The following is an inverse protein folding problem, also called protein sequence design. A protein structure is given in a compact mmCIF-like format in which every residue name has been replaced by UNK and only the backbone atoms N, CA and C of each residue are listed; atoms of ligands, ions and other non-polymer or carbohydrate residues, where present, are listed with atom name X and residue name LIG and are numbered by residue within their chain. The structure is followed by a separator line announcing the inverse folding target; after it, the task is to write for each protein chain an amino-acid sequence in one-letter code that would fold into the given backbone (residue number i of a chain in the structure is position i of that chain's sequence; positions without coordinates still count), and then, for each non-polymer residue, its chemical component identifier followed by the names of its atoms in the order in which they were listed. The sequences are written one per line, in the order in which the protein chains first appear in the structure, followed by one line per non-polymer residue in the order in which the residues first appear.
data_IF_743567680638
#
_entry.id   IF_743567680638
#
_cell.length_a   1.000
_cell.length_b   1.000
_cell.length_c   1.000
_cell.angle_alpha   90.00
_cell.angle_beta   90.00
_cell.angle_gamma   90.00
#
_symmetry.space_group_name_H-M   'P 1'
#
loop_
_entity.id
_entity.type
_entity.pdbx_description
1 polymer ?
#
# COMPACT_ATOMS: atom_id res chain seq x y z
N UNK A 1 8.57 -6.23 -1.57
CA UNK A 1 7.39 -7.06 -2.21
C UNK A 1 6.93 -7.07 -4.08
N UNK A 2 6.11 -7.69 -3.89
CA UNK A 2 5.95 -8.16 -5.35
C UNK A 2 4.31 -8.01 -5.78
N UNK A 3 4.10 -7.48 -7.19
CA UNK A 3 2.98 -7.28 -7.90
C UNK A 3 2.58 -8.25 -8.65
N UNK A 4 1.55 -9.16 -8.57
CA UNK A 4 1.36 -10.14 -9.23
C UNK A 4 0.44 -9.92 -10.58
N UNK A 5 -0.42 -8.94 -10.18
CA UNK A 5 -1.62 -8.95 -11.33
C UNK A 5 -1.79 -7.16 -11.56
N UNK A 6 -2.33 -6.81 -12.48
CA UNK A 6 -2.85 -5.52 -12.90
C UNK A 6 -3.11 -5.12 -14.27
N UNK A 7 -4.60 -4.52 -14.49
CA UNK A 7 -5.10 -3.79 -15.81
C UNK A 7 -5.08 -2.28 -15.93
N UNK A 8 -4.34 -1.47 -15.39
CA UNK A 8 -4.06 -0.29 -15.74
C UNK A 8 -4.73 0.84 -14.51
N UNK A 9 -6.16 -0.32 -13.79
CA UNK A 9 -6.54 0.23 -12.55
C UNK A 9 -7.20 -0.12 -11.57
N UNK A 10 -5.88 -1.80 -11.42
CA UNK A 10 -6.40 -2.49 -10.04
C UNK A 10 -4.69 -3.06 -9.95
N UNK A 11 -4.56 -3.49 -8.62
CA UNK A 11 -3.54 -4.59 -8.27
C UNK A 11 -4.02 -4.82 -7.13
N UNK A 12 -3.04 -6.29 -7.51
CA UNK A 12 -3.00 -7.72 -6.90
C UNK A 12 -1.70 -7.37 -6.00
N UNK A 13 -1.21 -7.28 -4.64
CA UNK A 13 -0.09 -6.96 -4.12
C UNK A 13 0.10 -7.99 -3.25
N UNK A 14 1.68 -8.44 -3.32
CA UNK A 14 1.94 -9.46 -1.91
C UNK A 14 3.11 -8.65 -1.37
N UNK A 15 2.71 -8.46 0.31
CA UNK A 15 3.56 -8.19 1.14
C UNK A 15 4.20 -9.37 2.26
N UNK A 16 5.12 -9.30 2.22
CA UNK A 16 6.17 -10.05 3.01
C UNK A 16 5.63 -10.32 4.62
N UNK A 17 5.65 -11.49 5.08
CA UNK A 17 4.68 -11.83 6.51
C UNK A 17 6.24 -10.79 7.48
N UNK A 18 6.04 -10.84 8.46
CA UNK A 18 6.89 -9.86 9.69
C UNK A 18 7.68 -10.90 9.88
N UNK A 19 8.06 -12.18 9.64
CA UNK A 19 8.99 -13.27 9.66
C UNK A 19 10.16 -13.07 9.15
N UNK A 20 9.25 -13.17 7.06
CA UNK A 20 9.72 -12.69 6.10
C UNK A 20 10.90 -11.77 6.26
N UNK A 21 10.27 -10.69 6.62
CA UNK A 21 10.79 -8.98 6.78
C UNK A 21 12.14 -9.19 7.45
N UNK A 22 11.60 -9.45 8.86
CA UNK A 22 12.39 -9.84 9.70
C UNK A 22 14.38 -10.62 8.97
N UNK A 23 14.15 -11.79 8.49
CA UNK A 23 14.74 -12.88 7.81
C UNK A 23 15.63 -11.88 6.41
N UNK A 24 14.76 -11.12 5.97
CA UNK A 24 15.59 -10.16 4.80
C UNK A 24 16.01 -8.84 4.85
N UNK A 25 16.16 -8.82 6.52
CA UNK A 25 16.52 -7.45 6.82
C UNK A 25 15.73 -6.19 6.27
N UNK A 26 14.11 -6.46 5.87
CA UNK A 26 13.28 -5.49 5.49
C UNK A 26 12.72 -5.18 6.13
N UNK A 27 12.84 -4.62 7.48
CA UNK A 27 11.48 -3.65 8.24
C UNK A 27 10.95 -2.17 7.37
N UNK A 28 10.04 -2.27 7.02
CA UNK A 28 8.92 -1.26 6.32
C UNK A 28 7.58 -1.59 6.80
N UNK A 29 6.96 -0.63 7.64
CA UNK A 29 5.76 -0.92 8.09
C UNK A 29 4.97 -0.41 7.26
N UNK A 30 5.38 -0.35 5.75
CA UNK A 30 4.08 -0.81 4.97
C UNK A 30 3.39 -2.31 4.31
N UNK A 31 2.76 -2.14 3.84
CA UNK A 31 1.43 -1.32 4.03
C UNK A 31 0.96 -0.41 5.68
N UNK A 32 0.61 0.31 5.76
CA UNK A 32 -0.09 0.89 7.49
C UNK A 32 -1.79 0.70 7.17
N UNK A 33 -2.10 -0.43 7.17
CA UNK A 33 -3.55 -0.90 7.58
C UNK A 33 -4.31 0.11 8.24
N UNK A 34 -4.26 0.20 9.32
CA UNK A 34 -5.10 1.17 10.13
C UNK A 34 -5.54 2.73 9.59
N UNK A 35 -4.35 3.11 9.06
CA UNK A 35 -4.45 4.14 8.06
C UNK A 35 -4.69 4.57 7.08
N UNK A 36 -5.14 2.89 6.18
CA UNK A 36 -5.49 3.10 4.51
C UNK A 36 -4.36 3.40 3.45
N UNK A 37 -3.34 3.29 4.49
CA UNK A 37 -2.14 4.68 3.58
C UNK A 37 -0.93 3.26 3.48
N UNK A 38 -0.50 3.41 1.87
CA UNK A 38 0.73 2.75 1.19
C UNK A 38 1.99 3.52 1.01
N UNK A 39 3.13 3.35 0.93
CA UNK A 39 4.04 4.31 0.12
C UNK A 39 4.93 3.16 -0.58
N UNK A 40 5.47 3.93 -1.91
CA UNK A 40 6.29 2.75 -2.93
C UNK A 40 7.49 3.62 -3.27
N UNK A 41 8.40 3.24 -2.97
CA UNK A 41 9.52 3.58 -3.91
C UNK A 41 10.23 3.00 -5.40
N UNK A 42 11.05 4.06 -5.62
CA UNK A 42 11.73 3.47 -6.79
C UNK A 42 10.97 2.92 -8.06
N UNK A 43 11.59 1.75 -8.56
CA UNK A 43 11.17 0.86 -9.86
C UNK A 43 9.68 0.68 -9.88
N UNK A 44 9.15 0.36 -8.47
CA UNK A 44 7.86 0.43 -8.39
C UNK A 44 6.68 1.94 -8.18
N UNK A 45 6.83 2.77 -7.55
CA UNK A 45 6.42 3.81 -7.89
C UNK A 45 6.05 4.09 -9.09
N UNK A 46 7.41 3.73 -10.61
CA UNK A 46 6.53 4.28 -11.81
C UNK A 46 5.19 3.29 -12.27
N UNK A 47 5.84 1.64 -11.51
CA UNK A 47 4.15 0.69 -12.29
C UNK A 47 3.01 1.71 -11.43
N UNK A 48 3.26 1.84 -10.06
CA UNK A 48 1.54 2.42 -9.20
C UNK A 48 1.19 3.69 -10.46
N UNK A 49 2.49 4.66 -11.02
CA UNK A 49 1.94 6.05 -11.32
C UNK A 49 1.51 5.58 -12.78
N UNK A 50 1.81 4.68 -13.70
CA UNK A 50 1.29 3.98 -14.89
C UNK A 50 -0.12 3.07 -14.35
N UNK A 51 -0.54 2.26 -13.28
CA UNK A 51 -1.67 1.29 -13.28
C UNK A 51 -2.15 1.90 -12.05
N UNK A 52 -2.10 2.58 -11.40
CA UNK A 52 -3.30 3.06 -10.63
C UNK A 52 -3.82 4.44 -10.34
N UNK A 53 -4.79 4.79 -10.31
CA UNK A 53 -5.77 5.94 -10.37
C UNK A 53 -6.99 6.20 -9.29
N UNK A 54 -7.27 7.41 -8.75
CA UNK A 54 -8.54 7.32 -7.81
C UNK A 54 -9.52 7.14 -8.59
N UNK A 55 -10.28 5.56 -7.45
CA UNK A 55 -11.03 4.94 -8.09
C UNK A 55 -10.75 3.37 -8.69
N UNK A 56 -9.22 3.33 -8.19
CA UNK A 56 -8.44 1.68 -8.52
C UNK A 56 -9.45 0.99 -7.03
N UNK A 57 -9.19 -0.24 -7.22
CA UNK A 57 -8.87 -0.98 -5.89
C UNK A 57 -7.36 -1.63 -6.17
N UNK A 58 -6.64 -2.10 -4.83
CA UNK A 58 -5.47 -2.24 -4.44
C UNK A 58 -5.87 -3.36 -3.14
N UNK A 59 -5.52 -4.82 -4.05
CA UNK A 59 -5.42 -6.07 -2.49
C UNK A 59 -4.26 -6.67 -2.44
N UNK A 60 -4.21 -6.12 -1.03
CA UNK A 60 -3.08 -6.87 -0.60
C UNK A 60 -2.80 -8.33 -0.26
N UNK A 61 -1.96 -9.20 -0.23
CA UNK A 61 -1.93 -10.45 0.21
C UNK A 61 -0.91 -11.23 0.97
N UNK A 62 -1.03 -12.47 1.25
CA UNK A 62 0.44 -12.68 1.96
C UNK A 62 0.41 -14.21 2.00
N UNK A 63 1.16 -14.90 2.14
CA UNK A 63 1.39 -16.57 2.50
C UNK A 63 1.80 -16.85 3.86
N UNK A 64 -0.05 -17.94 3.97
CA UNK A 64 0.11 -17.96 6.03
C UNK A 64 -0.16 -19.61 5.94
N UNK A 65 0.96 -19.96 6.27
CA UNK A 65 0.93 -21.71 6.02
C UNK A 65 0.62 -22.42 4.47
N UNK A 66 1.47 -22.12 3.77
CA UNK A 66 0.96 -22.31 2.39
C UNK A 66 0.09 -21.90 1.34
N UNK A 67 -1.11 -21.49 2.10
CA UNK A 67 -2.29 -20.65 1.60
C UNK A 67 -1.87 -19.24 1.49
N UNK A 68 -2.50 -18.87 0.41
CA UNK A 68 -2.90 -17.24 0.01
C UNK A 68 -3.89 -16.49 0.60
N UNK A 69 -3.46 -15.53 1.20
CA UNK A 69 -4.60 -14.75 1.67
C UNK A 69 -5.04 -13.34 1.17
N UNK A 70 -6.21 -12.70 0.90
CA UNK A 70 -6.15 -11.50 0.97
C UNK A 70 -6.57 -10.73 2.37
N UNK A 71 -5.29 -9.70 2.75
CA UNK A 71 -5.85 -8.98 4.21
C UNK A 71 -6.17 -8.18 3.87
N UNK A 72 -5.76 -7.15 3.16
CA UNK A 72 -6.72 -5.87 2.78
C UNK A 72 -7.05 -5.37 1.17
N UNK A 73 -7.50 -4.80 1.63
CA UNK A 73 -8.58 -3.87 0.12
C UNK A 73 -8.74 -2.21 0.25
N UNK A 74 -7.57 -1.49 -0.29
CA UNK A 74 -7.85 -0.18 -0.55
C UNK A 74 -8.72 -0.03 -1.36
N UNK A 75 -9.82 0.77 -1.78
CA UNK A 75 -10.09 2.01 -2.81
C UNK A 75 -9.66 3.49 -2.95
N UNK A 76 -9.00 3.55 -3.63
CA UNK A 76 -7.85 4.57 -4.02
C UNK A 76 -8.82 5.51 -4.07
N UNK A 77 -8.26 6.36 -2.99
CA UNK A 77 -8.89 7.29 -2.79
C UNK A 77 -8.02 8.52 -3.49
N UNK A 78 -6.91 8.67 -3.14
CA UNK A 78 -5.48 10.16 -3.51
C UNK A 78 -4.57 9.01 -4.06
N UNK A 79 -3.73 9.72 -4.64
CA UNK A 79 -2.70 9.49 -4.54
C UNK A 79 -2.01 10.85 -4.55
N UNK A 80 -0.76 10.79 -4.03
CA UNK A 80 0.41 11.71 -3.96
C UNK A 80 2.03 11.28 -4.16
N UNK A 81 2.16 12.15 -4.47
CA UNK A 81 4.01 12.01 -4.50
C UNK A 81 4.62 12.26 -3.09
N UNK A 82 5.39 11.56 -2.40
CA UNK A 82 5.90 11.24 -1.26
C UNK A 82 6.18 12.99 -0.86
N UNK A 83 6.94 13.55 -1.62
CA UNK A 83 7.84 15.53 -1.92
C UNK A 83 6.22 16.18 -1.13
N UNK A 84 5.04 16.13 -1.83
CA UNK A 84 4.05 16.61 -1.65
C UNK A 84 3.31 16.53 -0.86
N UNK A 85 3.24 15.28 0.01
CA UNK A 85 2.46 14.64 1.15
C UNK A 85 3.26 15.19 1.99
N UNK A 86 4.40 15.29 2.23
CA UNK A 86 5.43 15.73 3.30
C UNK A 86 5.50 17.14 3.30
N UNK A 87 4.74 17.99 2.49
CA UNK A 87 4.99 19.48 2.45
C UNK A 87 2.92 19.34 3.09
N UNK A 88 2.27 18.86 2.59
CA UNK A 88 0.67 19.17 3.22
C UNK A 88 0.59 19.04 4.05
N UNK A 89 0.45 19.76 5.33
CA UNK A 89 0.00 19.86 6.81
C UNK A 89 -0.48 18.93 7.00
N UNK A 90 -2.05 18.82 6.29
CA UNK A 90 -3.25 18.29 6.73
C UNK A 90 -3.03 16.72 6.68
N UNK A 91 -2.21 16.21 5.84
CA UNK A 91 -2.11 14.77 5.28
C UNK A 91 -0.73 14.44 6.52
N UNK A 92 0.03 15.09 6.64
CA UNK A 92 1.14 15.22 7.74
C UNK A 92 0.52 14.60 9.24
N UNK A 93 -0.30 15.65 9.79
CA UNK A 93 -1.37 15.69 10.75
C UNK A 93 -2.35 14.46 10.81
N UNK A 94 -2.57 14.09 9.69
CA UNK A 94 -3.93 12.32 9.41
C UNK A 94 -3.29 11.08 9.24
N UNK A 95 -1.90 11.36 8.83
CA UNK A 95 -1.20 10.08 8.36
C UNK A 95 -0.07 9.74 9.24
N UNK A 96 0.84 8.43 9.52
CA UNK A 96 1.89 8.58 10.44
C UNK A 96 2.76 7.44 9.17
N UNK A 97 1.94 7.43 8.45
CA UNK A 97 2.97 6.54 7.25
C UNK A 97 4.36 7.28 7.27
N UNK A 98 5.55 6.50 7.27
CA UNK A 98 7.06 6.77 7.13
C UNK A 98 7.35 7.20 5.45
N UNK A 99 6.75 6.75 4.63
CA UNK A 99 6.49 7.98 3.62
C UNK A 99 6.52 9.54 3.12
N UNK A 100 5.52 9.41 4.71
CA UNK A 100 5.13 10.87 4.88
C UNK A 100 6.04 11.61 6.27
N UNK A 101 6.54 10.81 6.53
CA UNK A 101 7.20 11.25 8.46
C UNK A 101 8.43 10.39 8.43
N UNK A 102 9.53 10.17 7.57
CA UNK A 102 10.62 10.01 7.25
C UNK A 102 11.63 10.42 8.09
N UNK A 103 11.78 11.38 8.71
CA UNK A 103 12.20 12.05 10.02
C UNK A 103 11.90 11.67 11.21
N UNK A 104 10.83 10.83 11.34
CA UNK A 104 10.43 9.92 12.26
C UNK A 104 10.96 8.34 12.46
N UNK A 105 12.06 7.89 11.49
CA UNK A 105 12.31 6.72 10.69
C UNK A 105 13.74 6.77 10.33
N UNK A 106 14.63 7.17 11.05
CA UNK A 106 16.29 7.39 10.33
C UNK A 106 16.83 5.96 10.64
N UNK A 107 16.08 4.96 11.16
CA UNK A 107 16.65 3.61 10.54
C UNK A 107 16.85 3.75 9.28
N UNK A 108 15.90 3.62 8.35
CA UNK A 108 15.15 3.73 7.27
C UNK A 108 15.48 4.51 5.74
N UNK A 109 15.61 5.78 6.66
CA UNK A 109 15.73 7.02 5.88
C UNK A 109 17.08 7.56 6.57
N UNK A 110 18.26 6.87 6.59
CA UNK A 110 19.19 7.52 7.48
C UNK A 110 19.91 8.99 6.31
N UNK A 111 19.71 8.90 5.54
CA UNK A 111 20.39 9.74 4.80
C UNK A 111 18.95 11.10 4.38
N UNK A 112 18.63 10.89 5.01
CA UNK A 112 16.58 12.22 4.85
C UNK A 112 17.40 13.52 5.13
N UNK A 113 17.07 14.32 3.71
CA UNK A 113 17.39 15.88 4.31
C UNK A 113 16.23 16.22 3.48
N UNK A 114 15.43 17.11 3.96
CA UNK A 114 14.18 18.33 3.84
C UNK A 114 14.89 18.77 2.98
N UNK A 115 15.70 19.84 3.05
CA UNK A 115 16.33 20.65 1.99
C UNK A 115 16.63 20.06 0.24
N UNK A 116 17.30 18.43 0.72
CA UNK A 116 17.26 18.56 -0.70
C UNK A 116 16.20 17.44 -1.20
N UNK A 117 15.66 17.15 -0.77
CA UNK A 117 13.90 16.18 -1.22
C UNK A 117 13.66 16.92 -2.31
N UNK A 118 13.21 17.90 -2.60
CA UNK A 118 12.58 18.81 -3.87
C UNK A 118 13.64 17.46 -5.30
N UNK A 119 15.12 17.49 -5.00
CA UNK A 119 15.65 17.34 -6.05
C UNK A 119 16.00 15.70 -5.98
N UNK A 120 16.37 15.16 -5.00
CA UNK A 120 16.54 13.77 -4.44
C UNK A 120 15.31 12.83 -4.99
N UNK A 121 14.22 13.33 -4.43
CA UNK A 121 13.03 12.17 -4.38
C UNK A 121 11.92 12.16 -5.59
N UNK A 122 12.36 12.02 -6.40
CA UNK A 122 11.50 12.01 -7.36
C UNK A 122 10.66 10.31 -8.07
N UNK A 123 11.32 9.48 -6.60
CA UNK A 123 10.44 8.46 -6.78
C UNK A 123 9.58 7.47 -5.63
N UNK A 124 9.00 8.49 -4.91
CA UNK A 124 8.78 8.22 -3.52
C UNK A 124 6.93 8.22 -3.87
N UNK A 125 6.40 7.57 -4.06
CA UNK A 125 4.64 7.60 -3.98
C UNK A 125 4.34 7.61 -3.00
N UNK A 126 2.84 7.77 -2.44
CA UNK A 126 1.83 7.49 -1.18
C UNK A 126 0.37 7.40 -2.27
N UNK A 127 -0.45 6.37 -1.90
CA UNK A 127 -1.45 5.71 -1.83
C UNK A 127 -2.32 5.97 -0.55
N UNK A 128 -3.94 6.68 -0.49
CA UNK A 128 -4.47 6.43 0.18
C UNK A 128 -5.83 5.80 -0.17
N UNK A 129 -6.19 5.05 0.87
CA UNK A 129 -7.47 3.82 0.81
C UNK A 129 -8.61 5.20 1.32
N UNK A 130 -10.12 5.03 0.86
CA UNK A 130 -11.10 5.62 1.84
C UNK A 130 -11.81 4.50 2.34
N UNK A 131 -11.82 5.00 4.13
CA UNK A 131 -12.47 4.30 4.84
C UNK A 131 -13.96 3.81 4.59
N UNK A 132 -14.86 5.08 3.81
CA UNK A 132 -16.12 4.96 3.93
C UNK A 132 -16.09 3.75 2.34
N UNK A 133 -15.13 3.43 1.40
CA UNK A 133 -15.97 3.06 0.77
C UNK A 133 -15.10 1.41 0.88
N UNK A 134 -14.46 0.75 2.03
CA UNK A 134 -14.12 -0.16 2.24
C UNK A 134 -15.28 -1.19 2.34
N UNK A 135 -15.37 -1.63 1.01
CA UNK A 135 -16.66 -2.52 0.26
C UNK A 135 -18.00 -1.90 0.61
N UNK A 136 -17.85 -0.97 -0.70
CA UNK A 136 -19.47 -0.55 -1.25
C UNK A 136 -20.05 -1.92 -1.48
N UNK A 137 -20.74 -2.86 -1.25
CA UNK A 137 -21.44 -4.14 -1.59
C UNK A 137 -20.61 -4.49 -2.11
N UNK A 138 -19.56 -5.67 -2.16
CA UNK A 138 -18.98 -6.44 -2.76
C UNK A 138 -20.09 -7.61 -2.78
N UNK A 139 -21.08 -7.48 -3.80
CA UNK A 139 -22.19 -8.51 -3.61
C UNK A 139 -20.89 -9.62 -4.59
N UNK A 140 -20.74 -10.82 -3.21
CA UNK A 140 -20.75 -11.50 -3.37
C UNK A 140 -20.93 -12.34 -4.48
N UNK A 141 -21.16 -12.62 -5.51
CA UNK A 141 -21.43 -13.32 -6.73
C UNK A 141 -21.21 -14.48 -6.13
N UNK A 142 -22.10 -15.10 -5.81
CA UNK A 142 -22.11 -16.73 -5.24
C UNK A 142 -21.34 -17.15 -6.23
N UNK A 143 -20.38 -17.89 -6.22
CA UNK A 143 -19.19 -18.90 -6.29
C UNK A 143 -18.69 -19.48 -5.15
N UNK A 144 -19.02 -20.34 -4.97
CA UNK A 144 -18.53 -21.94 -3.05
C UNK A 144 -19.32 -21.41 -2.24
N UNK A 145 -20.80 -21.81 -2.18
CA UNK A 145 -21.39 -22.71 -1.40
C UNK A 145 -22.48 -23.16 -1.81
N UNK A 146 -22.54 -24.07 -2.87
CA UNK A 146 -23.50 -25.31 -2.95
C UNK A 146 -22.84 -26.59 -3.62
N UNK A 147 -22.12 -27.12 -2.33
CA UNK A 147 -21.59 -28.67 -2.30
C UNK A 147 -21.15 -28.58 -1.14
N UNK A 148 -22.16 -29.10 -0.12
CA UNK A 148 -22.01 -29.75 1.07
C UNK A 148 -22.76 -29.55 2.14
N UNK A 149 -24.19 -30.16 1.72
CA UNK A 149 -24.89 -30.64 3.16
C UNK A 149 -26.61 -30.80 2.82
N UNK A 150 -26.39 -32.03 1.84
CA UNK A 150 -27.36 -32.75 1.50
C UNK A 150 -26.53 -34.62 2.00
N UNK A 151 -26.49 -34.45 3.14
CA UNK A 151 -26.21 -36.26 3.60
C UNK A 151 -27.29 -36.43 4.32
#
# INVERSE_FOLDING_TARGET
MDIEYGNGKNMLYRYLSPSVMKKKHIDHPDPLFDELTYGEGGNFSSMVRQNVLPGSHIFFHTTIGGQRYITAHYFVSKIMEGFDARQDKDTRATYRNVHIHPENFEEWWPSYDVNLEKETDSNDIVIFGDKKSLLGNLRIHYLLIKNSLKN
#
